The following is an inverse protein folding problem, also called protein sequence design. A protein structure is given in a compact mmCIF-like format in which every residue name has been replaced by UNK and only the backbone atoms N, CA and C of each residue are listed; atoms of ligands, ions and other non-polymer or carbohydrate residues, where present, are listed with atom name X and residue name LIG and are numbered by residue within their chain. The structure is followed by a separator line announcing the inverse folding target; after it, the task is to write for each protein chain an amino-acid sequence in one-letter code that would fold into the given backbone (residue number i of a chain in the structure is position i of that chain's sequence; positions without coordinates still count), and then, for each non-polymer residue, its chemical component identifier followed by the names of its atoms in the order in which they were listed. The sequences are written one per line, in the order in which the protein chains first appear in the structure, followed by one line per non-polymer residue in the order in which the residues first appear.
data_IF_175714530970
#
_entry.id   IF_175714530970
#
_cell.length_a   1.000
_cell.length_b   1.000
_cell.length_c   1.000
_cell.angle_alpha   90.00
_cell.angle_beta   90.00
_cell.angle_gamma   90.00
#
_symmetry.space_group_name_H-M   'P 1'
#
loop_
_entity.id
_entity.type
_entity.pdbx_description
1 polymer ?
#
# COMPACT_ATOMS: atom_id res chain seq x y z
N UNK A 1 39.44 -2.97 5.43
CA UNK A 1 38.18 -2.18 6.16
C UNK A 1 37.26 -2.12 4.93
N UNK A 2 36.22 -2.38 5.23
CA UNK A 2 35.33 -2.18 4.66
C UNK A 2 34.42 -0.98 4.99
N UNK A 3 34.03 0.22 4.80
CA UNK A 3 33.82 1.09 4.97
C UNK A 3 32.10 1.14 5.49
N UNK A 4 31.77 1.18 6.47
CA UNK A 4 30.60 1.90 7.10
C UNK A 4 29.96 2.22 6.18
N UNK A 5 28.85 2.02 5.21
CA UNK A 5 28.15 2.87 4.16
C UNK A 5 26.96 2.66 4.91
N UNK A 6 26.46 4.12 5.46
CA UNK A 6 25.74 4.21 6.32
C UNK A 6 24.27 3.57 5.61
N UNK A 7 23.13 3.02 5.73
CA UNK A 7 22.35 2.37 5.26
C UNK A 7 21.50 3.59 5.18
N UNK A 8 21.21 4.53 3.75
CA UNK A 8 19.88 5.17 3.84
C UNK A 8 18.63 4.72 4.37
N UNK A 9 18.41 5.37 5.20
CA UNK A 9 16.65 5.52 5.47
C UNK A 9 15.93 4.92 3.86
N UNK A 10 15.15 3.77 3.36
CA UNK A 10 14.30 3.73 2.37
C UNK A 10 13.38 3.57 2.40
N UNK A 11 12.56 4.06 2.00
CA UNK A 11 10.85 4.27 2.29
C UNK A 11 10.05 4.22 0.82
N UNK A 12 9.18 3.33 0.56
CA UNK A 12 8.37 2.70 -0.55
C UNK A 12 6.87 3.02 -0.72
N UNK A 13 6.24 3.50 -1.84
CA UNK A 13 5.04 3.54 -1.67
C UNK A 13 4.26 2.70 -2.44
N UNK A 14 3.70 1.90 -2.26
CA UNK A 14 2.93 0.57 -3.08
C UNK A 14 1.54 1.47 -3.79
N UNK A 15 1.63 1.30 -5.11
CA UNK A 15 0.24 1.27 -5.61
C UNK A 15 -0.43 -0.07 -6.35
N UNK A 16 -0.78 -0.70 -5.71
CA UNK A 16 -1.32 -2.05 -6.08
C UNK A 16 -2.03 -2.22 -6.83
N UNK A 17 -2.88 -1.42 -7.04
CA UNK A 17 -4.10 -1.46 -7.88
C UNK A 17 -4.08 -0.03 -9.42
N UNK A 18 -2.67 0.30 -9.01
CA UNK A 18 -2.04 1.04 -10.36
C UNK A 18 -2.76 2.56 -9.88
N UNK A 19 -3.28 2.78 -11.34
CA UNK A 19 -4.09 4.22 -11.11
C UNK A 19 -5.78 4.19 -11.12
N UNK A 20 -6.07 2.65 -11.00
CA UNK A 20 -7.43 2.45 -10.94
C UNK A 20 -8.16 2.73 -9.52
N UNK A 21 -9.75 3.24 -9.57
CA UNK A 21 -9.83 4.12 -8.68
C UNK A 21 -11.69 4.02 -9.27
N UNK A 22 -12.38 3.75 -8.09
CA UNK A 22 -13.99 4.15 -8.37
C UNK A 22 -14.22 5.15 -8.44
N UNK A 23 -13.87 6.53 -8.28
CA UNK A 23 -14.23 7.66 -8.02
C UNK A 23 -13.09 8.59 -9.49
N UNK A 24 -14.07 9.56 -9.65
CA UNK A 24 -13.44 10.21 -10.68
C UNK A 24 -13.43 11.49 -10.24
N UNK A 25 -12.65 12.26 -9.05
CA UNK A 25 -12.39 13.48 -8.63
C UNK A 25 -11.95 14.44 -9.55
N UNK A 26 -12.75 15.57 -9.23
CA UNK A 26 -12.37 16.38 -10.61
C UNK A 26 -10.90 16.90 -10.61
N UNK A 27 -10.34 16.85 -9.36
CA UNK A 27 -8.79 17.38 -8.95
C UNK A 27 -7.64 16.15 -9.17
N UNK A 28 -8.47 15.20 -9.28
CA UNK A 28 -7.18 14.13 -8.89
C UNK A 28 -6.48 13.84 -10.26
N UNK A 29 -5.07 14.35 -10.77
CA UNK A 29 -4.50 14.19 -11.64
C UNK A 29 -3.80 11.93 -11.91
N UNK A 30 -4.07 11.76 -10.70
CA UNK A 30 -3.82 10.54 -10.31
C UNK A 30 -5.03 9.14 -11.40
N UNK A 31 -5.88 9.22 -11.68
CA UNK A 31 -6.59 8.49 -12.58
C UNK A 31 -6.25 8.20 -14.31
N UNK A 32 -5.63 9.72 -14.51
CA UNK A 32 -5.22 10.03 -15.79
C UNK A 32 -4.41 8.82 -15.94
N UNK A 33 -3.45 8.51 -15.11
CA UNK A 33 -1.67 7.53 -15.21
C UNK A 33 -2.41 6.42 -16.19
N UNK A 34 -3.75 5.35 -16.06
CA UNK A 34 -3.95 4.55 -16.89
C UNK A 34 -3.13 4.92 -18.23
N UNK A 35 -3.86 5.95 -18.69
CA UNK A 35 -3.31 6.15 -20.31
C UNK A 35 -1.29 6.31 -20.27
N UNK A 36 -1.02 5.82 -19.40
CA UNK A 36 0.56 5.43 -19.56
C UNK A 36 0.87 4.22 -20.16
N UNK A 37 -0.16 3.41 -19.32
CA UNK A 37 -0.14 1.66 -20.18
C UNK A 37 -1.31 0.87 -20.97
N UNK A 38 -1.61 1.97 -21.62
CA UNK A 38 -2.45 1.40 -22.91
C UNK A 38 -2.20 -0.12 -23.31
N UNK A 39 -1.37 -0.71 -23.22
CA UNK A 39 -0.48 -1.90 -23.76
C UNK A 39 -0.96 -3.13 -22.61
N UNK A 40 -1.32 -2.37 -21.10
CA UNK A 40 -1.57 -3.34 -20.45
C UNK A 40 -2.96 -3.24 -19.16
N UNK A 41 -4.03 -3.88 -19.54
CA UNK A 41 -5.44 -3.39 -19.55
C UNK A 41 -5.04 -3.90 -17.80
N UNK A 42 -5.16 -2.58 -16.94
CA UNK A 42 -4.88 -2.10 -15.61
C UNK A 42 -4.15 -3.60 -14.70
N UNK A 43 -2.81 -2.48 -14.56
CA UNK A 43 -1.70 -3.45 -14.11
C UNK A 43 -2.25 -3.35 -12.58
N UNK A 44 -3.02 -4.79 -11.78
CA UNK A 44 -3.07 -4.62 -10.63
C UNK A 44 -1.57 -5.18 -9.79
N UNK A 45 -1.09 -5.37 -8.89
CA UNK A 45 -0.44 -6.07 -8.08
C UNK A 45 -0.84 -7.77 -8.17
N UNK A 46 -0.17 -8.38 -8.60
CA UNK A 46 -0.33 -9.86 -9.16
C UNK A 46 0.25 -10.24 -7.07
N UNK A 47 -0.49 -11.98 -7.06
CA UNK A 47 0.30 -12.38 -5.65
C UNK A 47 1.98 -12.82 -5.78
N UNK A 48 2.28 -13.05 -7.21
CA UNK A 48 3.54 -13.33 -7.39
C UNK A 48 4.79 -11.86 -6.95
N UNK A 49 3.82 -10.61 -7.48
CA UNK A 49 4.91 -9.89 -7.73
C UNK A 49 4.23 -9.00 -5.74
N UNK A 50 3.45 -9.19 -5.34
CA UNK A 50 3.40 -8.49 -3.94
C UNK A 50 4.27 -9.61 -2.94
N UNK A 51 4.28 -10.95 -3.44
CA UNK A 51 5.69 -11.69 -2.45
C UNK A 51 6.94 -11.42 -3.00
N UNK A 52 7.05 -11.00 -3.79
CA UNK A 52 8.53 -10.43 -3.98
C UNK A 52 8.46 -9.10 -3.68
N UNK A 53 7.57 -7.72 -3.48
CA UNK A 53 7.75 -6.59 -2.91
C UNK A 53 7.90 -6.67 -1.69
N UNK A 54 7.29 -7.58 -0.75
CA UNK A 54 6.88 -7.68 0.32
C UNK A 54 8.66 -8.13 0.96
N UNK A 55 9.05 -9.14 0.52
CA UNK A 55 10.53 -9.49 0.63
C UNK A 55 11.88 -8.35 0.39
N UNK A 56 11.67 -7.98 -0.57
CA UNK A 56 12.74 -7.54 -1.14
C UNK A 56 12.64 -6.12 -0.38
N UNK A 57 11.67 -5.49 -0.73
CA UNK A 57 11.38 -4.04 0.75
C UNK A 57 11.78 -4.51 1.97
N UNK A 58 11.53 -5.63 2.68
CA UNK A 58 11.76 -5.77 4.04
C UNK A 58 14.04 -5.71 3.83
N UNK A 59 14.49 -6.48 3.15
CA UNK A 59 15.40 -6.82 2.61
C UNK A 59 15.91 -5.09 2.34
N UNK A 60 15.95 -4.37 1.81
CA UNK A 60 16.44 -2.82 1.22
C UNK A 60 16.27 -2.14 2.27
N UNK A 61 15.56 -2.50 3.85
CA UNK A 61 15.59 -1.24 4.78
C UNK A 61 16.53 -2.11 6.08
N UNK A 62 17.41 -0.90 6.29
CA UNK A 62 18.14 -1.77 7.08
C UNK A 62 17.83 -2.25 8.65
N UNK A 63 18.84 -3.39 9.00
CA UNK A 63 17.91 -4.31 10.37
C UNK A 63 17.23 -3.48 11.48
N UNK A 64 18.04 -2.89 11.94
CA UNK A 64 17.48 -1.83 12.61
C UNK A 64 16.62 -0.84 12.77
N UNK A 65 16.44 -0.94 11.63
CA UNK A 65 15.06 0.36 10.90
C UNK A 65 14.01 -0.47 11.28
N UNK A 66 12.41 -0.04 11.61
CA UNK A 66 10.97 -0.20 10.98
C UNK A 66 10.56 -0.08 9.42
N UNK A 67 10.11 -1.22 9.10
CA UNK A 67 9.72 -1.55 8.22
C UNK A 67 8.17 -0.80 7.76
N UNK A 68 8.45 0.36 7.19
CA UNK A 68 7.08 1.47 6.94
C UNK A 68 6.76 1.09 5.94
N UNK A 69 5.37 -0.45 5.59
CA UNK A 69 4.74 -0.41 3.92
C UNK A 69 3.68 0.72 3.78
N UNK A 70 3.22 1.41 2.80
CA UNK A 70 2.54 2.31 3.00
C UNK A 70 1.80 2.16 1.48
N UNK A 71 0.13 2.16 1.44
CA UNK A 71 -0.33 1.21 0.64
C UNK A 71 -1.31 2.31 0.07
N UNK A 72 -1.02 2.97 -1.13
CA UNK A 72 -2.01 4.07 -1.84
C UNK A 72 -1.98 3.66 -3.21
N UNK A 73 -2.54 4.76 -3.92
CA UNK A 73 -2.87 4.31 -5.64
C UNK A 73 -3.90 4.13 -6.25
N UNK A 74 -4.53 5.18 -6.68
CA UNK A 74 -6.11 5.08 -7.40
C UNK A 74 -6.72 5.12 -6.08
N UNK A 75 -7.70 3.68 -6.20
CA UNK A 75 -8.10 3.40 -4.46
C UNK A 75 -7.51 1.78 -4.11
N UNK A 76 -7.44 1.63 -3.63
CA UNK A 76 -6.43 0.35 -3.11
C UNK A 76 -7.62 -0.60 -3.11
N UNK A 77 -8.32 -0.41 -1.85
CA UNK A 77 -9.66 -0.92 -1.96
C UNK A 77 -10.45 -2.04 -2.94
N UNK A 78 -9.85 -1.57 -4.12
CA UNK A 78 -10.70 -2.32 -4.88
C UNK A 78 -9.80 -3.61 -5.26
N UNK A 79 -8.79 -3.75 -4.67
CA UNK A 79 -7.97 -5.30 -4.82
C UNK A 79 -9.02 -6.25 -3.51
N UNK A 80 -9.46 -5.83 -2.74
CA UNK A 80 -10.44 -6.62 -1.62
C UNK A 80 -9.71 -6.72 -0.68
N UNK A 81 -10.39 -7.65 0.39
CA UNK A 81 -9.58 -7.57 1.67
C UNK A 81 -8.67 -8.80 1.86
N UNK A 82 -8.72 -9.88 1.15
CA UNK A 82 -7.78 -11.07 0.43
C UNK A 82 -6.51 -10.76 0.20
N UNK A 83 -6.36 -9.78 -0.32
CA UNK A 83 -4.81 -8.83 -0.88
C UNK A 83 -4.14 -8.91 0.49
N UNK A 84 -5.02 -7.67 1.04
CA UNK A 84 -3.96 -7.42 2.59
C UNK A 84 -3.81 -8.60 3.48
N UNK A 85 -4.72 -9.13 3.65
CA UNK A 85 -4.17 -10.40 4.35
C UNK A 85 -3.38 -11.46 3.76
N UNK A 86 -3.13 -11.71 2.63
CA UNK A 86 -1.76 -12.09 2.27
C UNK A 86 -0.47 -10.87 1.95
N UNK A 87 -0.58 -10.24 2.18
CA UNK A 87 0.44 -8.92 2.57
C UNK A 87 0.64 -8.82 3.54
N UNK A 88 -0.21 -9.16 4.90
CA UNK A 88 -0.14 -8.97 6.22
C UNK A 88 0.54 -10.82 6.82
N UNK A 89 0.13 -11.63 5.98
CA UNK A 89 0.83 -13.11 6.20
C UNK A 89 1.86 -13.00 5.50
N UNK A 90 2.66 -12.66 4.31
CA UNK A 90 3.78 -12.31 4.00
C UNK A 90 4.91 -11.32 4.63
N UNK A 91 4.13 -10.06 5.09
CA UNK A 91 5.15 -9.55 5.80
C UNK A 91 5.65 -10.07 7.27
N UNK A 92 4.68 -10.71 7.73
CA UNK A 92 5.19 -12.00 9.27
C UNK A 92 6.62 -12.70 9.29
N UNK A 93 5.55 -13.79 7.72
CA UNK A 93 6.56 -14.63 7.22
C UNK A 93 7.89 -13.89 6.43
N UNK A 94 8.13 -12.95 6.09
CA UNK A 94 9.49 -12.34 5.85
C UNK A 94 10.13 -11.39 6.81
N UNK A 95 9.09 -10.70 7.83
CA UNK A 95 9.68 -10.32 8.87
C UNK A 95 10.72 -10.46 9.63
N UNK A 96 10.73 -11.45 10.14
CA UNK A 96 11.39 -12.40 10.85
C UNK A 96 11.69 -11.48 12.07
N UNK A 97 10.58 -11.15 12.94
CA UNK A 97 10.67 -10.17 14.06
C UNK A 97 10.84 -8.93 13.78
N UNK A 98 10.95 -8.84 12.76
CA UNK A 98 11.29 -6.75 12.40
C UNK A 98 10.15 -6.42 12.75
N UNK A 99 10.45 -4.90 13.09
CA UNK A 99 9.28 -3.76 13.59
C UNK A 99 8.91 -3.64 12.07
N UNK A 100 7.46 -4.22 12.07
CA UNK A 100 6.77 -3.72 10.96
C UNK A 100 5.38 -2.68 11.21
N UNK A 101 5.06 -1.81 10.33
CA UNK A 101 4.13 -0.76 10.05
C UNK A 101 3.46 -0.91 8.84
N UNK A 102 1.90 -0.81 8.69
CA UNK A 102 1.07 -0.79 7.39
C UNK A 102 0.30 0.41 7.62
N UNK A 103 0.44 1.62 6.88
CA UNK A 103 -0.35 3.03 6.30
C UNK A 103 -1.08 2.41 5.05
N UNK A 104 -2.50 3.07 5.04
CA UNK A 104 -3.36 3.02 4.13
C UNK A 104 -4.14 4.56 3.94
N UNK A 105 -4.06 4.54 2.27
CA UNK A 105 -4.62 5.67 2.36
C UNK A 105 -5.80 5.07 1.21
N UNK A 106 -7.18 5.90 1.58
CA UNK A 106 -8.37 5.66 1.08
C UNK A 106 -8.90 6.34 0.92
N UNK A 107 -10.44 6.53 0.19
CA UNK A 107 -11.37 7.57 -0.31
C UNK A 107 -12.37 6.65 0.33
N UNK A 108 -12.49 5.73 1.60
CA UNK A 108 -13.47 5.13 2.38
C UNK A 108 -14.61 4.67 1.47
N UNK A 109 -15.18 4.86 0.43
CA UNK A 109 -16.68 4.30 -0.48
C UNK A 109 -16.67 2.77 -0.08
N UNK A 110 -15.87 1.81 0.21
CA UNK A 110 -15.73 0.64 0.20
C UNK A 110 -15.52 0.20 1.37
N UNK A 111 -15.24 0.91 2.23
CA UNK A 111 -14.88 0.32 3.59
C UNK A 111 -16.36 0.05 4.31
N UNK A 112 -16.12 -1.26 4.87
CA UNK A 112 -17.33 -2.23 5.68
C UNK A 112 -16.34 -2.46 7.34
N UNK A 113 -17.78 -3.20 7.98
CA UNK A 113 -16.83 -3.02 8.93
C UNK A 113 -15.93 -4.54 9.34
N UNK A 114 -16.19 -5.61 7.89
CA UNK A 114 -14.59 -6.51 7.76
C UNK A 114 -13.53 -5.64 7.50
N UNK A 115 -12.86 -4.72 6.70
CA UNK A 115 -11.98 -3.87 6.70
C UNK A 115 -11.62 -2.95 7.74
N UNK A 116 -12.63 -2.45 8.67
CA UNK A 116 -12.65 -2.06 10.26
C UNK A 116 -11.85 -3.04 10.68
N UNK A 117 -12.77 -4.05 10.85
CA UNK A 117 -11.78 -4.79 12.00
C UNK A 117 -10.55 -5.59 11.32
N UNK A 118 -9.94 -5.74 10.21
CA UNK A 118 -8.91 -5.72 9.90
C UNK A 118 -7.97 -4.86 10.24
N UNK A 119 -8.40 -3.68 10.08
CA UNK A 119 -7.29 -2.54 10.29
C UNK A 119 -7.22 -2.41 11.90
N UNK A 120 -8.43 -2.07 12.44
CA UNK A 120 -7.96 -2.62 13.99
C UNK A 120 -6.98 -3.28 14.49
N UNK A 121 -7.27 -4.82 14.06
CA UNK A 121 -6.52 -5.82 14.43
C UNK A 121 -4.79 -5.96 14.03
N UNK A 122 -5.00 -5.20 12.84
CA UNK A 122 -3.34 -5.21 12.14
C UNK A 122 -2.58 -3.78 12.92
N UNK A 123 -3.30 -2.96 13.09
CA UNK A 123 -2.58 -1.37 13.74
C UNK A 123 -2.27 -0.53 12.39
N UNK A 124 -3.36 -0.88 11.55
CA UNK A 124 -3.20 0.03 10.51
C UNK A 124 -3.41 1.50 10.81
N UNK A 125 -2.51 2.84 10.27
CA UNK A 125 -2.59 3.62 10.40
C UNK A 125 -3.27 4.25 9.10
N UNK A 126 -4.79 4.35 9.20
CA UNK A 126 -5.29 5.00 8.15
C UNK A 126 -5.52 6.71 7.76
N UNK A 127 -5.08 6.34 6.30
CA UNK A 127 -5.58 8.24 5.47
C UNK A 127 -6.97 8.00 5.31
N UNK A 128 -7.94 9.02 5.35
CA UNK A 128 -9.11 8.78 4.51
C UNK A 128 -9.10 10.46 4.13
N UNK A 129 -9.38 10.38 2.66
CA UNK A 129 -10.14 11.63 2.13
C UNK A 129 -11.03 12.18 2.26
N UNK A 130 -10.98 13.12 2.86
CA UNK A 130 -12.40 13.99 2.65
C UNK A 130 -12.10 15.74 2.37
N UNK A 131 -12.81 15.82 1.51
CA UNK A 131 -12.85 17.42 1.02
C UNK A 131 -13.25 18.49 2.24
N UNK A 132 -14.19 17.92 2.94
CA UNK A 132 -14.78 19.02 3.93
C UNK A 132 -16.40 18.45 4.32
N UNK A 133 -17.14 19.49 4.89
CA UNK A 133 -18.77 19.20 4.78
C UNK A 133 -19.08 19.14 3.24
N UNK A 134 -20.83 18.25 3.14
CA UNK A 134 -21.09 18.33 1.77
C UNK A 134 -21.11 19.35 0.91
N UNK A 135 -21.14 20.70 1.47
CA UNK A 135 -21.77 21.90 0.94
C UNK A 135 -20.47 22.24 0.23
N UNK A 136 -19.29 21.85 0.06
CA UNK A 136 -17.84 22.67 -0.37
C UNK A 136 -17.68 22.06 -1.81
#
# INVERSE_FOLDING_TARGET
MFQNIPTRAFHAMAKPSGSDCNLNCAYCFYLEKHALYNHTPQPRMTDAMLERYVRDYIVSVAPEAEVAFIWQGGEPTLLGLEFYRRAVALQAKYGAGRQISNSFQTNGVLLDDAWCEFFVRHHFLIGLSLAGPEEI
#
